data_IF_535351708235
#
_entry.id   IF_535351708235
#
_cell.length_a   1.000
_cell.length_b   1.000
_cell.length_c   1.000
_cell.angle_alpha   90.00
_cell.angle_beta   90.00
_cell.angle_gamma   90.00
#
_symmetry.space_group_name_H-M   'P 1'
#
loop_
_entity.id
_entity.type
_entity.pdbx_description
1 polymer ?
#
# COMPACT_ATOMS: atom_id res chain seq x y z
N UNK A 1 19.05 3.70 1.88
CA UNK A 1 18.45 3.37 0.86
C UNK A 1 17.87 1.50 1.53
N UNK A 2 16.72 1.75 2.32
CA UNK A 2 16.17 0.58 2.73
C UNK A 2 15.19 -0.25 1.76
N UNK A 3 14.82 -1.61 2.31
CA UNK A 3 13.98 -1.70 1.08
C UNK A 3 12.62 -1.01 1.19
N UNK A 4 12.01 -0.62 2.07
CA UNK A 4 10.79 0.11 2.37
C UNK A 4 10.99 1.33 1.42
N UNK A 5 12.55 2.30 1.63
CA UNK A 5 12.40 3.59 1.00
C UNK A 5 12.29 3.09 -0.55
N UNK A 6 13.19 2.21 -0.86
CA UNK A 6 12.80 1.76 -2.58
C UNK A 6 11.15 1.89 -3.10
N UNK A 7 10.61 0.84 -2.26
CA UNK A 7 9.10 0.97 -2.34
C UNK A 7 8.55 2.45 -2.86
N UNK A 8 9.04 2.96 -1.36
CA UNK A 8 7.96 4.76 -1.59
C UNK A 8 8.64 4.98 -3.07
N UNK A 9 10.34 5.24 -3.31
CA UNK A 9 10.50 5.29 -4.63
C UNK A 9 10.17 5.24 -6.01
N UNK A 10 9.10 4.15 -6.03
CA UNK A 10 8.61 3.35 -6.98
C UNK A 10 7.30 3.81 -6.79
N UNK A 11 6.82 3.99 -5.65
CA UNK A 11 5.49 4.31 -5.38
C UNK A 11 5.34 5.69 -6.08
N UNK A 12 6.54 6.99 -6.38
CA UNK A 12 5.99 8.07 -6.78
C UNK A 12 6.89 8.03 -8.24
N UNK A 13 6.35 7.04 -8.77
CA UNK A 13 6.80 6.50 -10.06
C UNK A 13 4.92 6.06 -10.73
N UNK A 14 4.55 6.02 -9.10
CA UNK A 14 2.84 5.30 -9.96
C UNK A 14 1.97 6.70 -10.11
N UNK A 15 1.19 7.02 -11.21
CA UNK A 15 0.51 8.56 -11.42
C UNK A 15 -0.74 7.77 -12.08
N UNK A 16 -2.10 8.08 -11.73
CA UNK A 16 -3.03 7.83 -11.75
C UNK A 16 -4.31 8.18 -11.38
N UNK A 17 -5.83 8.46 -11.61
CA UNK A 17 -6.71 9.23 -11.25
C UNK A 17 -6.41 10.24 -9.77
N UNK A 18 -7.07 9.71 -8.80
CA UNK A 18 -6.86 10.89 -7.44
C UNK A 18 -5.27 9.88 -6.99
N UNK A 19 -4.58 9.60 -7.24
CA UNK A 19 -3.54 9.06 -6.43
C UNK A 19 -2.24 10.45 -6.34
N UNK A 20 -2.15 10.88 -4.77
CA UNK A 20 -1.16 12.00 -5.29
C UNK A 20 -0.08 11.46 -4.48
N UNK A 21 1.26 10.32 -4.55
CA UNK A 21 2.60 9.50 -4.31
C UNK A 21 2.88 10.62 -3.07
N UNK A 22 3.33 11.78 -3.91
CA UNK A 22 3.80 12.74 -2.52
C UNK A 22 3.65 12.88 -1.38
N UNK A 23 1.86 12.81 -1.30
CA UNK A 23 0.94 13.45 -0.26
C UNK A 23 1.03 11.81 0.62
N UNK A 24 0.88 10.76 -0.26
CA UNK A 24 0.61 9.24 0.85
C UNK A 24 2.27 8.70 1.43
N UNK A 25 3.05 8.80 0.10
CA UNK A 25 4.27 8.65 1.14
C UNK A 25 4.94 9.57 2.40
N UNK A 26 4.77 10.89 1.80
CA UNK A 26 4.74 11.77 3.26
C UNK A 26 3.70 11.22 4.59
N UNK A 27 2.86 10.98 4.35
CA UNK A 27 1.83 10.51 5.34
C UNK A 27 2.46 9.63 6.13
N UNK A 28 2.38 8.48 4.89
CA UNK A 28 3.56 7.31 5.86
C UNK A 28 4.62 7.17 6.14
N UNK A 29 5.55 8.37 6.06
CA UNK A 29 6.97 8.50 6.36
C UNK A 29 6.60 9.28 8.16
N UNK A 30 5.63 10.10 7.88
CA UNK A 30 5.28 10.59 8.95
C UNK A 30 4.53 10.16 10.49
N UNK A 31 3.89 8.95 10.08
CA UNK A 31 2.86 7.87 10.85
C UNK A 31 3.68 6.41 11.06
N UNK A 32 5.18 6.16 10.85
CA UNK A 32 5.73 4.56 10.86
C UNK A 32 4.84 4.30 12.00
N UNK A 33 4.74 4.90 13.27
CA UNK A 33 4.18 4.14 14.76
C UNK A 33 2.59 3.62 14.10
N UNK A 34 2.35 3.08 12.98
CA UNK A 34 0.67 2.98 12.63
C UNK A 34 0.99 1.82 12.20
N UNK A 35 1.64 1.47 11.63
CA UNK A 35 2.12 0.62 10.62
C UNK A 35 3.53 -0.08 10.13
N UNK A 36 4.12 -1.01 10.02
CA UNK A 36 4.60 -2.40 9.90
C UNK A 36 5.71 -2.67 8.56
N UNK A 37 4.97 -2.39 7.62
CA UNK A 37 5.47 -2.74 6.39
C UNK A 37 4.36 -1.57 5.37
N UNK A 38 4.77 -1.33 4.08
CA UNK A 38 4.04 -1.15 2.93
C UNK A 38 4.11 -0.97 1.53
N UNK A 39 3.76 -1.72 0.70
CA UNK A 39 3.94 -2.16 -0.72
C UNK A 39 2.78 -1.60 -1.67
N UNK A 40 3.42 -1.07 -2.24
CA UNK A 40 1.75 -0.84 -3.34
C UNK A 40 2.16 -1.97 -4.70
N UNK A 41 1.17 -2.27 -5.17
CA UNK A 41 1.14 -3.55 -6.14
C UNK A 41 0.01 -3.96 -6.86
N UNK A 42 0.05 -4.48 -7.79
CA UNK A 42 -1.14 -4.72 -8.43
C UNK A 42 -0.73 -6.43 -9.09
N UNK A 43 -1.59 -7.59 -9.06
CA UNK A 43 -1.13 -8.88 -9.51
C UNK A 43 -1.54 -9.31 -10.73
N UNK A 44 -0.46 -8.14 -12.22
CA UNK A 44 -0.37 -8.66 -13.14
C UNK A 44 0.36 -7.89 -13.71
N UNK A 45 1.14 -8.36 -14.69
CA UNK A 45 2.38 -8.03 -15.66
C UNK A 45 2.37 -6.38 -16.43
N UNK A 46 1.50 -5.48 -16.13
CA UNK A 46 1.16 -4.41 -16.47
C UNK A 46 2.41 -3.56 -16.22
N UNK A 47 2.73 -3.89 -15.18
CA UNK A 47 3.76 -2.88 -14.75
C UNK A 47 5.39 -3.51 -15.21
N UNK A 48 5.37 -4.46 -16.19
CA UNK A 48 6.50 -4.89 -17.00
C UNK A 48 6.34 -4.64 -18.25
N UNK A 49 5.25 -4.39 -19.03
CA UNK A 49 5.35 -3.67 -19.89
C UNK A 49 5.52 -1.98 -20.14
N UNK A 50 5.17 -1.67 -18.65
CA UNK A 50 5.25 0.16 -18.85
C UNK A 50 6.80 0.14 -18.44
N UNK A 51 7.41 -0.59 -17.50
CA UNK A 51 9.16 -0.31 -17.06
C UNK A 51 9.89 0.60 -18.16
N UNK A 52 9.42 0.24 -19.29
CA UNK A 52 10.43 1.13 -20.56
C UNK A 52 10.24 2.65 -20.15
N UNK A 53 8.75 3.25 -20.06
CA UNK A 53 8.56 4.29 -19.62
C UNK A 53 9.17 4.75 -18.74
N UNK A 54 9.22 3.87 -17.81
CA UNK A 54 9.57 4.72 -16.27
C UNK A 54 8.44 4.76 -15.04
N UNK A 55 7.50 4.06 -15.93
CA UNK A 55 6.46 3.66 -15.15
C UNK A 55 6.05 2.84 -14.16
N UNK A 56 5.41 3.00 -13.15
CA UNK A 56 5.17 1.89 -11.79
C UNK A 56 3.39 1.72 -12.19
N UNK A 57 3.37 0.88 -12.93
CA UNK A 57 1.68 0.50 -12.91
C UNK A 57 1.00 -0.24 -11.81
N UNK A 58 0.47 0.54 -11.14
CA UNK A 58 -0.01 -0.55 -10.26
C UNK A 58 -0.78 0.34 -9.02
N UNK A 59 -2.03 0.00 -8.93
CA UNK A 59 -3.35 0.99 -8.33
C UNK A 59 -3.88 0.03 -6.39
N UNK A 60 -2.87 -0.57 -6.10
CA UNK A 60 -3.49 -1.33 -4.50
C UNK A 60 -2.43 -1.00 -3.56
N UNK A 61 -2.44 0.19 -2.72
CA UNK A 61 -1.68 0.07 -1.27
C UNK A 61 -1.94 -0.58 -0.81
N UNK A 62 -1.03 -1.71 -0.20
CA UNK A 62 -1.42 -2.93 1.12
C UNK A 62 -0.18 -2.34 2.17
N UNK A 63 -0.96 -2.14 3.48
CA UNK A 63 -0.13 -1.72 4.75
C UNK A 63 -0.45 -2.73 5.34
N UNK A 64 0.71 -3.11 5.97
CA UNK A 64 0.78 -4.25 7.28
C UNK A 64 0.90 -3.07 8.33
N UNK A 65 0.49 -4.24 9.23
CA UNK A 65 0.23 -3.74 11.03
C UNK A 65 -0.45 -4.85 12.10
N UNK A 66 0.73 -4.86 12.91
CA UNK A 66 -0.15 -5.88 13.93
C UNK A 66 -1.07 -5.49 14.90
N UNK A 67 -1.98 -4.38 14.66
CA UNK A 67 -3.03 -3.98 15.47
C UNK A 67 -3.35 -3.24 14.34
N UNK A 68 -5.03 -3.51 14.39
CA UNK A 68 -6.52 -2.58 13.54
C UNK A 68 -6.03 -1.04 14.49
N UNK A 69 -5.99 -0.45 13.41
CA UNK A 69 -5.81 1.06 14.33
C UNK A 69 -7.13 1.99 13.45
N UNK A 70 -7.47 2.46 14.45
CA UNK A 70 -8.54 3.66 13.76
C UNK A 70 -7.91 4.50 12.94
N UNK A 71 -6.94 5.25 13.45
CA UNK A 71 -5.89 6.91 13.07
C UNK A 71 -5.28 6.13 11.66
N UNK A 72 -4.80 4.68 11.40
CA UNK A 72 -4.30 4.47 10.41
C UNK A 72 -5.62 4.19 9.16
N UNK A 73 -6.38 4.09 9.52
CA UNK A 73 -7.71 3.97 8.82
C UNK A 73 -8.20 5.39 8.14
N UNK A 74 -8.40 6.24 9.28
CA UNK A 74 -8.38 7.73 8.99
C UNK A 74 -7.51 8.44 8.07
N UNK A 75 -6.33 7.93 8.50
CA UNK A 75 -5.40 8.43 7.37
C UNK A 75 -5.69 8.50 6.00
N UNK A 76 -5.50 6.73 5.65
CA UNK A 76 -5.93 6.33 4.51
C UNK A 76 -6.78 6.72 3.57
N UNK A 77 -8.20 6.88 4.11
CA UNK A 77 -9.37 7.69 3.82
C UNK A 77 -9.38 9.04 3.19
N UNK A 78 -8.59 9.72 4.13
CA UNK A 78 -7.91 11.01 3.85
C UNK A 78 -7.67 11.16 2.08
N UNK A 79 -6.79 10.15 1.73
CA UNK A 79 -6.40 10.04 0.44
C UNK A 79 -7.22 10.25 -0.61
N UNK A 80 -8.67 9.32 -0.16
CA UNK A 80 -9.61 9.36 -1.14
C UNK A 80 -9.40 8.64 -2.17
N UNK A 81 -9.76 7.27 -1.57
CA UNK A 81 -9.17 5.62 -2.31
C UNK A 81 -10.56 5.25 -2.97
N UNK A 82 -10.80 5.15 -4.13
CA UNK A 82 -11.91 4.25 -4.56
C UNK A 82 -12.84 3.32 -3.79
N UNK A 83 -11.43 2.25 -2.61
CA UNK A 83 -11.85 1.16 -1.75
C UNK A 83 -11.31 1.00 -0.96
N UNK A 84 -11.35 0.90 0.37
CA UNK A 84 -10.51 0.83 1.43
C UNK A 84 -11.07 -0.11 2.88
N UNK A 85 -10.32 -1.40 2.92
CA UNK A 85 -10.74 -2.35 3.85
C UNK A 85 -9.71 -2.87 4.39
N UNK A 86 -10.11 -3.67 5.45
CA UNK A 86 -9.35 -4.22 6.24
C UNK A 86 -9.32 -6.29 5.00
N UNK A 87 -8.15 -6.72 5.34
CA UNK A 87 -7.73 -8.03 5.04
C UNK A 87 -6.88 -8.25 6.62
N UNK A 88 -8.46 -9.73 6.35
CA UNK A 88 -7.46 -10.11 7.96
C UNK A 88 -7.84 -12.11 8.17
N UNK A 89 -7.32 -12.59 8.72
CA UNK A 89 -7.39 -14.05 9.30
C UNK A 89 -6.74 -14.80 7.92
N UNK A 90 -7.85 -15.83 7.40
CA UNK A 90 -7.28 -16.54 6.12
C UNK A 90 -6.79 -15.78 5.43
N UNK A 91 -7.59 -15.02 4.36
CA UNK A 91 -7.42 -13.56 3.66
C UNK A 91 -6.04 -13.34 3.63
N UNK A 92 -5.26 -12.92 4.77
CA UNK A 92 -3.99 -12.13 5.25
C UNK A 92 -3.52 -13.43 4.88
N UNK A 93 -3.77 -14.34 5.79
CA UNK A 93 -2.23 -15.73 5.77
C UNK A 93 -2.38 -15.99 4.33
N UNK A 94 -3.06 -16.42 3.38
CA UNK A 94 -3.05 -16.91 2.03
C UNK A 94 -2.40 -15.68 1.36
N UNK A 95 -2.34 -13.99 1.72
CA UNK A 95 -1.37 -13.03 0.98
C UNK A 95 -0.24 -12.94 1.48
N UNK A 96 0.14 -13.10 2.58
CA UNK A 96 1.46 -13.30 3.02
C UNK A 96 2.28 -14.50 3.37
N UNK A 97 2.00 -15.52 2.45
CA UNK A 97 1.77 -16.98 2.44
C UNK A 97 2.53 -17.64 3.74
N UNK A 98 2.07 -17.38 4.80
CA UNK A 98 2.51 -17.10 6.21
C UNK A 98 1.21 -17.13 7.38
N UNK A 99 1.34 -18.39 7.80
CA UNK A 99 0.45 -18.07 9.14
C UNK A 99 0.76 -16.89 10.55
N UNK A 100 0.20 -15.78 10.65
CA UNK A 100 0.45 -14.75 11.40
C UNK A 100 -0.35 -14.07 12.10
N UNK A 101 -0.35 -14.44 13.40
CA UNK A 101 -1.42 -14.11 14.02
C UNK A 101 -1.72 -12.29 14.50
N UNK A 102 -1.89 -12.23 14.16
CA UNK A 102 -2.49 -10.45 14.85
C UNK A 102 -1.70 -9.44 13.67
N UNK A 103 -1.37 -10.22 12.12
CA UNK A 103 -1.29 -9.20 10.91
C UNK A 103 -2.52 -8.78 10.69
N UNK A 104 -2.77 -7.33 10.50
CA UNK A 104 -3.60 -7.21 9.56
C UNK A 104 -3.16 -6.28 8.48
N UNK A 105 -4.10 -6.12 6.98
CA UNK A 105 -3.73 -5.51 6.03
C UNK A 105 -4.58 -4.69 5.42
N UNK A 106 -4.45 -3.40 5.62
CA UNK A 106 -5.17 -2.22 5.37
C UNK A 106 -4.93 -2.49 3.48
N UNK A 107 -5.93 -2.65 2.93
CA UNK A 107 -5.82 -2.54 1.61
C UNK A 107 -6.54 -1.39 0.92
N UNK A 108 -5.83 0.00 0.23
CA UNK A 108 -6.28 0.48 -0.36
C UNK A 108 -6.28 0.67 -1.56
N UNK A 109 -7.30 1.03 -2.53
CA UNK A 109 -7.49 0.58 -4.22
C UNK A 109 -7.74 1.86 -4.90
N UNK A 110 -6.86 2.69 -5.66
CA UNK A 110 -7.65 3.48 -6.37
C UNK A 110 -8.25 2.89 -8.03
N UNK A 111 -9.33 3.32 -8.66
CA UNK A 111 -10.23 3.06 -9.94
C UNK A 111 -9.03 4.05 -10.63
#
# INVERSE_FOLDING_TARGET
>A
MNTQELQFELMKKASFNNFHADQVVGDLKANTHLWDAAVMDRCSLIKLRDLAEDIWNVDTLYILTSMKSEQLYELARAWNPSSLRWIEGDEATEMLDAYVSGDYILCVWWN
#
